data_IF_045732578213
#
_entry.id   IF_045732578213
#
_cell.length_a   1.000
_cell.length_b   1.000
_cell.length_c   1.000
_cell.angle_alpha   90.00
_cell.angle_beta   90.00
_cell.angle_gamma   90.00
#
_symmetry.space_group_name_H-M   'P 1'
#
loop_
_entity.id
_entity.type
_entity.pdbx_description
1 polymer ?
#
# COMPACT_ATOMS: atom_id res chain seq x y z
N UNK A 1 -3.64 -20.70 -17.90
CA UNK A 1 -2.67 -21.73 -16.59
C UNK A 1 -1.77 -21.34 -15.61
N UNK A 2 -1.94 -20.63 -14.57
CA UNK A 2 -1.09 -20.64 -13.83
C UNK A 2 -0.43 -21.72 -12.60
N UNK A 3 0.72 -22.45 -13.22
CA UNK A 3 1.59 -23.03 -12.35
C UNK A 3 2.18 -22.62 -11.21
N UNK A 4 1.24 -23.18 -10.04
CA UNK A 4 2.10 -23.24 -8.60
C UNK A 4 3.51 -23.10 -8.67
N UNK A 5 4.38 -21.66 -8.65
CA UNK A 5 5.74 -22.15 -8.29
C UNK A 5 5.78 -22.43 -6.58
N UNK A 6 6.77 -23.50 -6.80
CA UNK A 6 6.46 -23.68 -4.71
C UNK A 6 8.04 -23.73 -4.70
N UNK A 7 8.50 -22.75 -4.33
CA UNK A 7 10.07 -22.26 -3.61
C UNK A 7 10.42 -22.97 -2.64
N UNK A 8 10.43 -23.66 -1.87
CA UNK A 8 10.63 -24.64 -0.79
C UNK A 8 11.67 -25.37 -1.12
N UNK A 9 12.86 -25.13 -1.81
CA UNK A 9 14.48 -26.30 -1.49
C UNK A 9 15.09 -25.53 -2.24
N UNK A 10 15.28 -24.41 -2.92
CA UNK A 10 17.17 -23.59 -3.13
C UNK A 10 17.26 -22.92 -2.06
N UNK A 11 18.49 -23.74 -1.39
CA UNK A 11 19.38 -23.00 -0.47
C UNK A 11 19.59 -22.03 -1.43
N UNK A 12 19.42 -20.75 -0.75
CA UNK A 12 19.31 -19.62 -0.97
C UNK A 12 21.11 -19.09 -0.67
N UNK A 13 21.82 -19.48 -2.15
CA UNK A 13 22.71 -18.94 -2.19
C UNK A 13 22.85 -17.25 -2.71
N UNK A 14 23.45 -16.46 -1.85
CA UNK A 14 23.49 -15.18 -2.44
C UNK A 14 22.72 -14.30 -3.37
N UNK A 15 21.75 -14.65 -3.90
CA UNK A 15 21.08 -14.37 -5.44
C UNK A 15 21.33 -12.90 -5.53
N UNK A 16 22.54 -12.27 -6.35
CA UNK A 16 22.25 -11.07 -6.42
C UNK A 16 21.05 -10.42 -7.83
N UNK A 17 21.01 -9.51 -7.07
CA UNK A 17 19.55 -8.68 -7.83
C UNK A 17 20.22 -7.90 -8.93
N UNK A 18 20.15 -7.88 -10.40
CA UNK A 18 20.55 -6.93 -11.36
C UNK A 18 19.49 -5.49 -11.38
N UNK A 19 19.81 -4.65 -11.39
CA UNK A 19 19.28 -3.12 -11.56
C UNK A 19 18.97 -2.49 -13.02
N UNK A 20 18.13 -2.72 -13.46
CA UNK A 20 18.39 -2.43 -14.97
C UNK A 20 17.91 -0.88 -14.67
N UNK A 21 18.19 0.56 -15.99
CA UNK A 21 17.50 1.88 -15.48
C UNK A 21 17.53 2.20 -17.25
N UNK A 22 16.09 2.66 -17.19
CA UNK A 22 15.66 3.54 -18.48
C UNK A 22 17.12 4.39 -19.08
N UNK A 23 17.91 4.71 -20.32
CA UNK A 23 18.50 5.51 -20.96
C UNK A 23 18.24 6.47 -20.71
N UNK A 24 16.73 6.60 -21.21
CA UNK A 24 16.26 8.14 -20.44
C UNK A 24 16.45 8.79 -19.40
N UNK A 25 16.15 8.27 -18.37
CA UNK A 25 16.23 8.51 -16.92
C UNK A 25 18.17 9.10 -16.55
N UNK A 26 19.06 9.03 -17.87
CA UNK A 26 20.32 9.32 -17.99
C UNK A 26 20.44 11.18 -17.56
N UNK A 27 19.12 11.78 -18.12
CA UNK A 27 19.29 13.22 -18.17
C UNK A 27 18.15 13.68 -16.60
N UNK A 28 18.34 12.58 -15.68
CA UNK A 28 17.92 13.03 -14.45
C UNK A 28 18.98 12.95 -13.50
N UNK A 29 20.03 13.08 -13.91
CA UNK A 29 21.48 13.21 -13.34
C UNK A 29 21.70 14.34 -12.25
N UNK A 30 20.71 15.12 -12.02
CA UNK A 30 20.90 15.34 -10.60
C UNK A 30 21.82 14.75 -9.26
N UNK A 31 22.96 15.67 -8.97
CA UNK A 31 23.82 14.67 -7.62
C UNK A 31 22.94 14.33 -6.38
N UNK A 32 21.55 14.67 -6.78
CA UNK A 32 20.41 14.53 -5.21
C UNK A 32 19.16 13.66 -6.24
N UNK A 33 19.19 13.48 -7.52
CA UNK A 33 18.24 12.46 -8.25
C UNK A 33 18.05 11.16 -7.62
N UNK A 34 16.69 10.54 -7.95
CA UNK A 34 16.82 9.30 -8.09
C UNK A 34 17.47 8.38 -8.67
N UNK A 35 18.10 8.35 -9.42
CA UNK A 35 19.11 7.60 -9.93
C UNK A 35 20.60 7.61 -9.25
N UNK A 36 20.74 9.14 -9.01
CA UNK A 36 22.11 9.15 -7.39
C UNK A 36 21.80 8.12 -6.25
N UNK A 37 20.47 8.37 -5.89
CA UNK A 37 20.25 7.68 -4.72
C UNK A 37 20.24 6.04 -5.04
N UNK A 38 19.87 5.70 -5.87
CA UNK A 38 19.57 4.20 -6.54
C UNK A 38 20.82 3.38 -6.50
N UNK A 39 22.25 4.51 -7.37
CA UNK A 39 23.14 4.09 -7.02
C UNK A 39 24.52 4.27 -5.17
N UNK A 40 23.54 4.99 -4.36
CA UNK A 40 24.22 4.78 -3.06
C UNK A 40 23.67 4.26 -2.77
N UNK A 41 22.49 3.43 -3.21
CA UNK A 41 21.97 2.01 -2.48
C UNK A 41 22.78 0.96 -2.80
N UNK A 42 23.15 0.64 -4.09
CA UNK A 42 23.72 -0.16 -4.79
C UNK A 42 25.32 -0.21 -4.56
N UNK A 43 25.92 0.78 -4.11
CA UNK A 43 26.98 0.76 -3.62
C UNK A 43 27.09 0.26 -2.56
N UNK A 44 26.09 0.25 -1.85
CA UNK A 44 26.23 -0.07 0.31
C UNK A 44 25.97 -1.60 0.11
N UNK A 45 25.83 -2.24 -0.56
CA UNK A 45 24.92 -3.70 -0.88
C UNK A 45 25.33 -4.41 -2.09
N UNK A 46 26.83 -4.55 -2.35
CA UNK A 46 26.98 -5.04 -3.66
C UNK A 46 26.72 -6.32 -3.69
N UNK A 47 27.14 -7.12 -2.98
CA UNK A 47 27.00 -8.63 -2.92
C UNK A 47 25.33 -8.61 -2.76
N UNK A 48 24.41 -8.16 -2.85
CA UNK A 48 22.64 -8.44 -2.79
C UNK A 48 22.42 -7.32 -4.40
N UNK A 49 22.92 -6.26 -4.76
CA UNK A 49 22.71 -5.72 -5.53
C UNK A 49 23.78 -5.24 -7.00
N UNK A 50 23.49 -5.22 -8.09
CA UNK A 50 24.48 -4.99 -9.12
C UNK A 50 23.82 -4.03 -10.23
N UNK A 51 24.21 -3.73 -10.76
CA UNK A 51 24.13 -2.24 -11.48
C UNK A 51 24.23 -0.50 -10.97
N UNK A 52 24.16 0.24 -11.33
CA UNK A 52 22.49 0.36 -12.07
C UNK A 52 23.34 0.17 -14.03
N UNK A 53 22.27 -0.77 -14.46
CA UNK A 53 22.77 -1.10 -15.88
C UNK A 53 21.84 -0.48 -16.74
N UNK A 54 22.79 0.51 -17.94
CA UNK A 54 21.94 1.31 -18.36
C UNK A 54 21.57 0.35 -19.44
N UNK A 55 20.05 0.51 -20.36
CA UNK A 55 19.07 -0.30 -21.12
C UNK A 55 18.01 0.86 -22.16
N UNK A 56 17.57 0.44 -22.94
CA UNK A 56 16.52 1.11 -23.57
C UNK A 56 15.23 -0.23 -22.80
N UNK A 57 14.10 0.34 -21.93
CA UNK A 57 13.25 -0.12 -21.64
C UNK A 57 11.84 0.68 -21.95
N UNK A 58 10.66 0.22 -21.41
CA UNK A 58 9.50 0.95 -21.48
C UNK A 58 8.91 1.55 -19.95
N UNK A 59 10.05 1.30 -19.10
CA UNK A 59 10.08 1.54 -17.76
C UNK A 59 11.29 2.36 -17.26
N UNK A 60 10.79 3.06 -16.21
CA UNK A 60 11.86 3.56 -15.81
C UNK A 60 12.67 2.29 -15.31
N UNK A 61 12.51 1.43 -14.07
CA UNK A 61 13.28 0.96 -13.65
C UNK A 61 13.10 -0.92 -13.90
N UNK A 62 13.81 -1.49 -14.09
CA UNK A 62 13.17 -3.05 -14.04
C UNK A 62 14.53 -3.88 -13.30
N UNK A 63 14.19 -5.17 -12.51
CA UNK A 63 14.71 -5.40 -11.41
C UNK A 63 14.83 -7.16 -12.50
N UNK A 64 15.78 -7.52 -12.12
CA UNK A 64 16.03 -8.90 -12.35
C UNK A 64 16.89 -10.26 -11.50
N UNK A 65 16.41 -10.74 -11.29
CA UNK A 65 16.49 -12.03 -10.32
C UNK A 65 15.86 -13.91 -10.31
N UNK A 66 17.41 -14.58 -10.64
CA UNK A 66 16.87 -15.80 -11.08
C UNK A 66 16.30 -15.83 -12.00
N UNK A 67 16.64 -15.12 -13.26
CA UNK A 67 15.12 -15.43 -14.72
C UNK A 67 13.78 -14.53 -14.38
N UNK A 68 13.40 -13.80 -13.59
CA UNK A 68 12.34 -13.30 -13.21
C UNK A 68 12.89 -11.82 -13.28
N UNK A 69 12.04 -11.42 -13.51
CA UNK A 69 11.79 -9.77 -14.19
C UNK A 69 10.53 -9.09 -13.97
N UNK A 70 10.60 -7.82 -12.79
CA UNK A 70 9.93 -6.80 -12.12
C UNK A 70 9.80 -5.49 -12.89
N UNK A 71 9.04 -4.79 -13.60
CA UNK A 71 9.04 -3.39 -13.90
C UNK A 71 8.39 -2.85 -13.03
N UNK A 72 9.17 -1.50 -12.60
CA UNK A 72 8.66 -0.29 -12.02
C UNK A 72 8.49 0.99 -12.65
N UNK A 73 7.33 1.48 -12.54
CA UNK A 73 7.52 2.84 -13.12
C UNK A 73 7.77 3.83 -11.85
N UNK A 74 8.79 4.99 -11.83
CA UNK A 74 8.51 5.98 -10.68
C UNK A 74 7.89 6.95 -11.05
N UNK A 75 6.74 7.52 -10.21
CA UNK A 75 6.20 8.87 -10.56
C UNK A 75 6.20 10.03 -9.28
N UNK A 76 6.76 11.01 -9.67
CA UNK A 76 6.49 12.31 -8.84
C UNK A 76 4.63 12.76 -8.60
N UNK A 77 4.48 13.26 -7.36
CA UNK A 77 3.25 13.57 -7.18
C UNK A 77 2.59 13.96 -7.94
N UNK A 78 3.39 15.31 -8.81
CA UNK A 78 2.56 15.68 -9.86
C UNK A 78 2.19 15.18 -11.13
N UNK A 79 3.67 14.42 -11.14
CA UNK A 79 3.09 13.66 -12.74
C UNK A 79 2.21 12.53 -12.95
N UNK A 80 2.02 12.40 -11.91
CA UNK A 80 1.14 10.81 -10.95
C UNK A 80 -0.58 12.20 -11.57
N UNK A 81 -0.22 13.10 -11.28
CA UNK A 81 -1.58 14.05 -11.16
C UNK A 81 -2.14 14.14 -13.10
N UNK A 82 -0.71 14.75 -13.82
CA UNK A 82 -0.19 14.97 -14.75
C UNK A 82 -1.04 13.74 -16.02
N UNK A 83 -0.46 12.38 -15.63
CA UNK A 83 -0.37 11.30 -15.95
C UNK A 83 -1.77 11.18 -16.45
N UNK A 84 -2.40 10.88 -15.23
CA UNK A 84 -4.06 10.26 -14.98
C UNK A 84 -4.90 11.53 -15.74
N UNK A 85 -4.61 12.75 -15.47
CA UNK A 85 -5.38 13.80 -16.11
C UNK A 85 -5.76 14.27 -17.93
N UNK A 86 -4.43 13.34 -18.38
CA UNK A 86 -3.83 13.07 -19.88
C UNK A 86 -4.34 12.13 -20.45
N UNK A 87 -4.15 11.05 -19.50
CA UNK A 87 -4.81 9.33 -19.80
C UNK A 87 -3.99 9.05 -20.34
N UNK A 88 -2.19 9.33 -19.86
CA UNK A 88 -1.38 8.88 -20.60
C UNK A 88 -1.09 7.68 -19.21
N UNK A 89 -1.18 7.05 -18.23
CA UNK A 89 -1.15 6.59 -16.91
C UNK A 89 -1.99 4.98 -17.49
N UNK A 90 -2.81 5.60 -17.83
CA UNK A 90 -3.66 3.88 -18.14
C UNK A 90 -2.21 2.92 -19.67
N UNK A 91 -1.94 4.01 -20.32
CA UNK A 91 -0.77 3.32 -21.25
C UNK A 91 0.21 2.59 -20.48
N UNK A 92 0.90 3.56 -19.75
CA UNK A 92 2.20 3.13 -19.09
C UNK A 92 1.62 1.83 -18.28
N UNK A 93 0.47 1.70 -17.72
CA UNK A 93 0.52 0.62 -16.88
C UNK A 93 0.16 -0.63 -17.90
N UNK A 94 -0.31 -0.85 -19.27
CA UNK A 94 -0.39 -1.76 -20.46
C UNK A 94 1.22 -2.08 -20.52
N UNK A 95 2.00 -0.94 -20.58
CA UNK A 95 3.40 -1.10 -21.11
C UNK A 95 4.28 -2.16 -19.99
N UNK A 96 3.87 -1.77 -18.33
CA UNK A 96 4.50 -2.38 -17.43
C UNK A 96 4.03 -4.04 -17.45
N UNK A 97 2.86 -4.31 -17.66
CA UNK A 97 1.62 -5.49 -17.63
C UNK A 97 2.86 -6.60 -19.09
N UNK A 98 3.32 -5.73 -19.94
CA UNK A 98 3.90 -6.61 -21.53
C UNK A 98 5.57 -7.02 -20.70
N UNK A 99 6.12 -6.12 -19.76
CA UNK A 99 7.62 -6.30 -19.65
C UNK A 99 7.81 -7.30 -18.56
N UNK A 100 6.84 -7.30 -17.83
CA UNK A 100 7.74 -7.97 -16.23
C UNK A 100 7.18 -9.73 -16.71
N UNK A 101 7.85 -10.52 -16.08
CA UNK A 101 7.39 -12.10 -15.78
C UNK A 101 6.37 -12.04 -14.37
N UNK A 102 6.60 -11.33 -13.80
CA UNK A 102 5.73 -11.28 -12.21
C UNK A 102 4.80 -9.83 -12.21
N UNK A 103 3.91 -9.86 -11.63
CA UNK A 103 3.47 -8.73 -11.65
C UNK A 103 4.24 -7.19 -11.45
N UNK A 104 4.13 -6.30 -11.92
CA UNK A 104 4.77 -4.93 -11.71
C UNK A 104 3.87 -4.09 -11.00
N UNK A 105 5.08 -3.21 -10.70
CA UNK A 105 4.21 -1.81 -9.78
C UNK A 105 4.40 -0.79 -10.17
N UNK A 106 4.01 0.21 -9.85
CA UNK A 106 4.15 1.98 -10.07
C UNK A 106 4.79 2.46 -8.39
N UNK A 107 6.04 3.49 -8.42
CA UNK A 107 6.04 3.66 -6.91
C UNK A 107 5.70 4.79 -7.14
N UNK A 108 5.04 5.88 -6.53
CA UNK A 108 5.14 7.01 -6.35
C UNK A 108 5.86 7.60 -5.42
N UNK A 109 6.41 8.89 -5.78
CA UNK A 109 7.71 9.06 -4.86
C UNK A 109 6.69 10.25 -3.92
N UNK A 110 6.28 10.18 -2.82
CA UNK A 110 5.95 10.97 -2.16
C UNK A 110 4.39 10.60 -1.44
N UNK A 111 3.89 11.05 -0.70
CA UNK A 111 2.31 10.37 0.19
C UNK A 111 1.09 11.04 -1.00
N UNK A 112 -0.16 10.37 -0.45
CA UNK A 112 -1.14 10.93 -1.87
C UNK A 112 -1.92 12.46 -1.29
N UNK A 113 -1.16 12.29 0.18
CA UNK A 113 -1.54 14.11 0.34
C UNK A 113 -0.41 15.10 -0.42
N UNK A 114 0.58 14.52 -0.71
CA UNK A 114 1.52 15.37 -1.76
C UNK A 114 0.82 15.35 -2.91
N UNK A 115 0.42 14.37 -3.51
CA UNK A 115 -0.42 14.50 -4.86
C UNK A 115 -1.53 15.76 -4.68
N UNK A 116 -2.63 15.75 -3.49
CA UNK A 116 -3.21 16.83 -3.40
C UNK A 116 -2.60 18.40 -3.01
N UNK A 117 -1.29 18.21 -2.49
CA UNK A 117 -1.10 19.62 -2.58
C UNK A 117 -0.72 20.25 -3.41
N UNK A 118 -0.05 19.53 -4.54
CA UNK A 118 0.66 19.99 -5.78
C UNK A 118 -0.97 20.41 -6.55
N UNK A 119 -1.62 19.40 -6.53
CA UNK A 119 -2.94 19.77 -6.96
C UNK A 119 -3.46 21.30 -7.11
N UNK A 120 -3.89 21.14 -5.70
CA UNK A 120 -4.09 22.66 -4.81
C UNK A 120 -2.97 24.06 -5.26
N UNK A 121 -1.37 23.30 -5.33
CA UNK A 121 -0.98 24.72 -6.18
C UNK A 121 -1.16 24.76 -7.59
N UNK A 122 -1.07 24.03 -8.31
CA UNK A 122 -1.24 23.99 -9.90
C UNK A 122 -2.86 25.45 -10.37
N UNK A 123 -3.90 24.70 -9.03
CA UNK A 123 -4.94 25.39 -9.77
C UNK A 123 -5.16 26.59 -8.73
N UNK A 124 -4.40 27.04 -7.84
CA UNK A 124 -4.07 28.54 -7.34
C UNK A 124 -3.54 29.50 -8.43
N UNK A 125 -2.35 29.11 -9.11
CA UNK A 125 -1.35 29.61 -9.94
C UNK A 125 -2.17 29.91 -11.24
N UNK A 126 -3.53 29.03 -11.41
CA UNK A 126 -4.15 29.58 -12.56
C UNK A 126 -5.59 30.18 -11.99
N UNK A 127 -5.64 30.75 -10.94
CA UNK A 127 -6.62 31.53 -10.34
C UNK A 127 -7.90 30.72 -10.50
N UNK A 128 -7.88 29.02 -10.68
CA UNK A 128 -9.47 28.55 -10.52
C UNK A 128 -9.42 27.45 -9.07
N UNK A 129 -9.95 27.90 -7.99
CA UNK A 129 -10.42 26.65 -7.07
C UNK A 129 -11.51 26.47 -6.41
N UNK A 130 -12.15 25.63 -7.35
CA UNK A 130 -13.11 25.00 -6.82
C UNK A 130 -13.10 23.85 -6.52
N UNK A 131 -13.49 23.44 -4.75
CA UNK A 131 -13.64 22.38 -4.34
C UNK A 131 -14.32 20.68 -5.08
N UNK A 132 -15.14 21.22 -5.79
CA UNK A 132 -15.74 19.90 -6.59
C UNK A 132 -14.80 19.62 -7.59
N UNK A 133 -14.13 20.48 -8.18
CA UNK A 133 -12.99 19.97 -9.41
C UNK A 133 -11.84 19.13 -8.62
N UNK A 134 -11.62 19.56 -7.33
CA UNK A 134 -10.04 19.26 -7.00
C UNK A 134 -10.77 17.76 -6.55
N UNK A 135 -11.63 17.85 -6.05
CA UNK A 135 -12.39 16.18 -5.80
C UNK A 135 -12.94 15.01 -6.70
N UNK A 136 -12.97 15.90 -7.85
CA UNK A 136 -13.33 14.81 -9.19
C UNK A 136 -11.96 14.45 -9.60
N UNK A 137 -10.84 15.37 -10.08
CA UNK A 137 -9.70 15.08 -10.45
C UNK A 137 -8.65 14.07 -8.79
N UNK A 138 -8.87 14.10 -8.24
CA UNK A 138 -8.09 12.91 -7.01
C UNK A 138 -9.21 11.84 -7.27
N UNK A 139 -10.59 11.70 -7.21
CA UNK A 139 -11.36 9.94 -7.61
C UNK A 139 -11.24 9.69 -9.02
N UNK A 140 -10.66 10.45 -10.02
CA UNK A 140 -9.95 10.42 -11.14
C UNK A 140 -8.50 9.66 -10.68
N UNK A 141 -7.51 10.36 -10.27
CA UNK A 141 -6.39 9.51 -9.86
C UNK A 141 -6.60 8.05 -8.78
N UNK A 142 -7.06 8.28 -8.23
CA UNK A 142 -7.49 7.00 -7.40
C UNK A 142 -8.57 5.89 -7.92
N UNK A 143 -9.31 6.22 -9.11
CA UNK A 143 -9.82 5.30 -9.59
C UNK A 143 -8.69 4.84 -10.78
N UNK A 144 -8.52 5.67 -11.42
CA UNK A 144 -6.88 5.46 -12.65
C UNK A 144 -5.94 3.72 -11.29
N UNK A 145 -5.52 4.42 -10.01
CA UNK A 145 -4.74 3.48 -9.21
C UNK A 145 -5.22 2.06 -9.07
N UNK A 146 -6.79 2.23 -8.63
CA UNK A 146 -7.70 0.95 -8.77
C UNK A 146 -7.69 0.27 -9.44
N UNK A 147 -8.10 0.57 -10.95
CA UNK A 147 -8.45 0.18 -11.90
C UNK A 147 -6.88 -0.48 -12.37
N UNK A 148 -5.58 0.10 -12.40
CA UNK A 148 -4.54 -0.21 -12.08
C UNK A 148 -4.05 -1.64 -11.88
N UNK A 149 -4.85 -1.98 -10.25
CA UNK A 149 -4.41 -2.78 -9.57
C UNK A 149 -5.27 -3.99 -10.31
N UNK A 150 -6.57 -4.03 -10.33
CA UNK A 150 -7.72 -4.54 -10.59
C UNK A 150 -7.79 -5.45 -11.96
N UNK A 151 -7.79 -4.71 -12.84
CA UNK A 151 -7.36 -5.07 -14.29
C UNK A 151 -5.96 -5.93 -14.72
N UNK A 152 -5.27 -4.90 -14.51
CA UNK A 152 -3.56 -5.50 -14.52
C UNK A 152 -2.99 -6.05 -13.73
N UNK A 153 -3.08 -6.04 -12.43
CA UNK A 153 -2.28 -6.61 -11.37
C UNK A 153 -1.70 -5.79 -10.49
N UNK A 154 -1.14 -4.36 -11.41
CA UNK A 154 0.16 -3.65 -11.02
C UNK A 154 -0.67 -2.41 -10.18
N UNK A 155 -0.20 -2.80 -8.58
CA UNK A 155 -0.39 -2.01 -7.62
C UNK A 155 0.23 -0.75 -7.86
N UNK A 156 -0.09 0.11 -7.54
CA UNK A 156 0.30 1.72 -7.36
C UNK A 156 0.70 2.35 -5.73
N UNK A 157 1.90 2.41 -5.27
CA UNK A 157 2.36 2.38 -4.07
C UNK A 157 2.88 3.56 -3.81
N UNK A 158 2.63 4.42 -2.81
CA UNK A 158 3.28 5.93 -2.30
C UNK A 158 4.15 5.39 -0.99
N UNK A 159 5.34 6.12 -1.16
CA UNK A 159 6.39 6.13 -0.44
C UNK A 159 7.17 7.38 0.00
N UNK A 160 6.65 8.02 0.85
CA UNK A 160 7.44 9.63 1.64
C UNK A 160 8.60 9.07 2.08
N UNK A 161 8.98 8.09 2.54
CA UNK A 161 10.30 7.86 2.97
C UNK A 161 11.14 6.87 2.10
N UNK A 162 12.16 7.09 1.63
CA UNK A 162 13.04 6.10 1.04
C UNK A 162 12.50 5.56 0.52
N UNK A 163 11.60 5.72 -0.59
CA UNK A 163 11.31 5.63 -1.81
C UNK A 163 12.19 4.40 -2.77
N UNK A 164 12.81 4.41 -2.86
CA UNK A 164 14.21 3.79 -3.45
C UNK A 164 14.50 2.68 -2.79
N UNK A 165 14.50 2.76 -1.82
CA UNK A 165 14.69 1.51 -0.98
C UNK A 165 13.48 0.69 -0.69
N UNK A 166 12.41 1.19 -0.62
CA UNK A 166 10.95 0.14 -0.58
C UNK A 166 10.63 -0.15 -1.72
N UNK A 167 10.88 0.64 -2.87
CA UNK A 167 10.96 -0.19 -4.54
C UNK A 167 11.84 -1.47 -4.51
N UNK A 168 13.25 -1.30 -4.34
CA UNK A 168 14.40 -2.52 -4.35
C UNK A 168 13.32 -3.67 -3.64
N UNK A 169 13.04 -3.37 -2.15
CA UNK A 169 12.49 -4.44 -1.32
C UNK A 169 11.21 -5.01 -1.85
N UNK A 170 10.72 -4.32 -2.51
CA UNK A 170 8.98 -5.03 -2.52
C UNK A 170 9.74 -5.70 -4.18
N UNK A 171 10.30 -5.25 -4.84
CA UNK A 171 10.73 -6.02 -6.47
C UNK A 171 11.45 -7.20 -5.65
N UNK A 172 12.35 -7.25 -4.52
CA UNK A 172 13.02 -8.82 -3.99
C UNK A 172 11.72 -8.82 -3.43
N UNK A 173 10.71 -8.79 -2.98
CA UNK A 173 9.86 -9.77 -2.82
C UNK A 173 8.64 -10.31 -3.31
N UNK A 174 8.48 -9.64 -4.64
CA UNK A 174 7.88 -9.71 -5.85
C UNK A 174 8.26 -11.31 -6.32
N UNK A 175 9.69 -10.69 -6.73
CA UNK A 175 10.31 -12.29 -7.58
C UNK A 175 10.11 -13.27 -6.51
N UNK A 176 10.90 -13.41 -5.20
CA UNK A 176 11.21 -14.36 -4.29
C UNK A 176 9.98 -15.01 -3.69
N UNK A 177 8.59 -14.59 -4.41
CA UNK A 177 7.55 -15.04 -4.37
C UNK A 177 7.05 -15.04 -2.73
N UNK A 178 7.76 -14.40 -1.94
CA UNK A 178 7.22 -13.32 -1.10
C UNK A 178 6.33 -13.52 -0.28
N UNK A 179 5.39 -13.91 0.14
CA UNK A 179 3.79 -14.04 0.66
C UNK A 179 4.37 -12.51 1.46
N UNK A 180 4.01 -11.40 1.03
CA UNK A 180 3.64 -10.26 2.25
C UNK A 180 3.73 -10.65 3.61
N UNK A 181 4.66 -10.27 4.09
CA UNK A 181 4.46 -10.12 5.60
C UNK A 181 2.85 -10.19 5.85
N UNK A 182 1.97 -11.26 6.25
CA UNK A 182 0.80 -11.18 6.81
C UNK A 182 1.50 -10.63 7.77
N UNK A 183 1.30 -9.24 8.15
CA UNK A 183 1.02 -8.76 9.47
C UNK A 183 0.42 -9.58 10.01
N UNK A 184 0.91 -10.40 10.86
CA UNK A 184 0.56 -10.97 11.97
C UNK A 184 0.89 -9.89 12.96
N UNK A 185 -0.40 -8.70 13.48
CA UNK A 185 -0.08 -8.11 13.82
C UNK A 185 0.41 -8.96 15.19
N UNK A 186 1.28 -8.36 15.95
CA UNK A 186 2.10 -9.13 17.13
C UNK A 186 0.69 -8.84 18.82
N UNK A 187 -0.11 -9.98 17.75
CA UNK A 187 -1.13 -10.21 18.78
C UNK A 187 -1.21 -10.78 19.93
N UNK A 188 -0.70 -9.88 20.99
CA UNK A 188 -0.96 -9.90 22.43
C UNK A 188 -1.97 -10.98 22.48
N UNK A 189 -2.10 -11.92 22.72
CA UNK A 189 -3.34 -13.07 22.52
C UNK A 189 -4.62 -12.42 23.59
N UNK A 190 -4.29 -11.58 24.85
CA UNK A 190 -4.96 -10.92 24.98
C UNK A 190 -5.76 -9.23 23.99
N UNK A 191 -5.41 -9.23 22.87
CA UNK A 191 -6.20 -8.07 22.12
C UNK A 191 -7.01 -8.79 21.18
N UNK A 192 -6.68 -10.00 20.77
CA UNK A 192 -7.03 -11.16 19.62
C UNK A 192 -9.17 -10.39 20.01
N UNK A 193 -9.56 -10.98 21.54
CA UNK A 193 -11.11 -10.32 21.64
C UNK A 193 -11.44 -9.24 21.21
N UNK A 194 -10.39 -8.05 21.51
CA UNK A 194 -11.01 -6.47 21.20
C UNK A 194 -10.22 -6.69 19.56
N UNK A 195 -9.45 -7.03 19.18
CA UNK A 195 -9.69 -6.57 17.27
C UNK A 195 -10.65 -6.92 16.88
N UNK A 196 -11.10 -8.26 17.27
CA UNK A 196 -12.57 -9.05 16.74
C UNK A 196 -13.93 -8.23 16.87
N UNK A 197 -13.82 -7.56 17.71
CA UNK A 197 -15.04 -6.90 18.42
C UNK A 197 -15.10 -5.55 17.58
N UNK A 198 -13.37 -5.02 17.20
CA UNK A 198 -13.75 -3.70 16.29
C UNK A 198 -13.99 -3.88 14.91
N UNK A 199 -13.89 -5.15 14.40
CA UNK A 199 -14.46 -5.66 13.17
C UNK A 199 -15.96 -5.40 13.42
N UNK A 200 -16.77 -5.66 14.37
CA UNK A 200 -18.19 -5.38 14.23
C UNK A 200 -18.75 -3.89 13.96
N UNK A 201 -19.38 -3.32 13.55
CA UNK A 201 -20.19 -1.94 12.78
C UNK A 201 -20.45 -1.64 13.92
N UNK A 202 -19.87 -0.22 14.40
CA UNK A 202 -20.09 0.70 15.06
C UNK A 202 -19.34 0.20 16.55
N UNK A 203 -18.74 -0.43 16.59
CA UNK A 203 -17.76 -0.66 18.12
C UNK A 203 -16.34 0.29 17.44
N UNK A 204 -16.00 1.18 18.01
CA UNK A 204 -14.76 1.65 18.17
C UNK A 204 -13.88 1.01 19.51
N UNK A 205 -12.41 1.10 19.89
CA UNK A 205 -11.67 0.36 20.27
C UNK A 205 -12.02 0.92 21.28
N UNK A 206 -12.57 1.54 21.85
CA UNK A 206 -12.82 2.29 23.05
C UNK A 206 -14.21 0.95 23.95
N UNK A 207 -14.46 1.42 22.81
CA UNK A 207 -16.12 0.43 23.67
C UNK A 207 -15.58 -1.11 23.04
N UNK A 208 -14.82 -1.66 22.66
CA UNK A 208 -14.39 -2.92 22.93
C UNK A 208 -13.48 -3.83 23.62
N UNK A 209 -13.12 -2.14 24.08
CA UNK A 209 -12.29 -2.46 25.59
C UNK A 209 -13.27 -2.52 26.50
N UNK A 210 -13.65 -1.61 26.76
CA UNK A 210 -15.21 -2.22 27.79
C UNK A 210 -16.04 -2.65 27.88
N UNK A 211 -16.41 -3.57 26.71
CA UNK A 211 -17.08 -5.05 26.44
C UNK A 211 -16.01 -5.93 27.15
N UNK A 212 -14.57 -6.21 26.71
CA UNK A 212 -13.77 -7.06 27.11
C UNK A 212 -13.89 -7.74 28.61
N UNK A 213 -13.72 -5.88 29.20
CA UNK A 213 -13.26 -5.70 30.68
C UNK A 213 -14.41 -6.25 31.36
N UNK A 214 -15.49 -5.74 30.88
CA UNK A 214 -16.76 -6.22 31.54
C UNK A 214 -17.43 -7.59 31.51
N UNK A 215 -17.19 -8.30 29.99
CA UNK A 215 -17.44 -10.08 30.09
C UNK A 215 -16.57 -10.77 29.88
N UNK A 216 -15.12 -10.10 30.16
CA UNK A 216 -13.43 -10.82 30.23
C UNK A 216 -13.57 -11.84 28.72
N UNK A 217 -14.33 -12.32 28.23
CA UNK A 217 -14.01 -13.06 26.86
C UNK A 217 -15.36 -12.94 25.93
N UNK A 218 -15.48 -13.01 24.48
CA UNK A 218 -15.88 -13.13 23.51
C UNK A 218 -17.22 -13.83 23.84
N UNK A 219 -17.15 -14.78 24.60
CA UNK A 219 -18.09 -16.07 24.61
C UNK A 219 -18.94 -16.04 25.82
N UNK A 220 -18.72 -14.91 26.59
CA UNK A 220 -19.32 -14.58 27.94
C UNK A 220 -20.30 -13.90 27.43
N UNK A 221 -19.55 -12.90 26.77
CA UNK A 221 -20.31 -11.40 25.88
C UNK A 221 -21.71 -12.17 25.02
N UNK A 222 -21.09 -13.16 24.06
CA UNK A 222 -22.14 -13.76 23.50
C UNK A 222 -23.12 -14.36 24.05
N UNK A 223 -22.70 -14.72 25.58
CA UNK A 223 -24.56 -15.23 26.49
C UNK A 223 -24.73 -14.07 27.12
N UNK A 224 -24.25 -12.98 27.52
CA UNK A 224 -24.19 -11.98 27.96
C UNK A 224 -26.19 -11.39 27.25
N UNK A 225 -27.33 -11.15 27.99
CA UNK A 225 -28.27 -10.11 27.91
C UNK A 225 -28.05 -9.03 27.11
N UNK A 226 -28.69 -8.73 26.13
CA UNK A 226 -28.47 -7.44 25.53
C UNK A 226 -28.84 -6.59 26.27
N UNK A 227 -29.39 -6.54 26.98
CA UNK A 227 -29.56 -4.99 28.43
C UNK A 227 -28.25 -4.79 29.09
N UNK A 228 -27.75 -5.86 29.31
CA UNK A 228 -26.21 -6.24 30.23
C UNK A 228 -25.08 -5.40 29.18
N UNK A 229 -25.03 -5.68 27.69
CA UNK A 229 -24.61 -5.10 26.67
C UNK A 229 -24.94 -3.78 26.50
N UNK A 230 -25.97 -3.04 26.72
CA UNK A 230 -26.40 -1.64 26.60
C UNK A 230 -25.82 -0.70 27.76
N UNK A 231 -26.14 -1.48 28.82
CA UNK A 231 -25.51 -1.00 30.07
C UNK A 231 -24.00 -0.63 30.08
N UNK A 232 -22.93 -0.82 29.84
CA UNK A 232 -21.71 -1.32 29.64
C UNK A 232 -21.60 0.97 29.39
N UNK A 233 -20.68 1.08 30.18
CA UNK A 233 -20.07 2.47 30.12
C UNK A 233 -18.73 2.53 29.25
N UNK A 234 -18.43 3.38 28.37
CA UNK A 234 -17.09 3.58 27.86
C UNK A 234 -17.23 4.79 27.38
N UNK A 235 -15.87 5.03 27.14
CA UNK A 235 -15.15 6.59 27.22
C UNK A 235 -14.50 7.11 28.27
N UNK A 236 -13.89 8.56 27.82
CA UNK A 236 -12.72 8.70 28.88
C UNK A 236 -13.52 9.71 30.20
N UNK A 237 -13.04 10.88 30.20
CA UNK A 237 -14.15 12.01 31.42
C UNK A 237 -15.11 11.76 31.18
N UNK A 238 -16.49 11.67 30.34
CA UNK A 238 -17.74 11.69 30.19
C UNK A 238 -18.02 10.27 29.93
N UNK A 239 -18.18 9.11 30.48
CA UNK A 239 -18.92 7.97 30.35
C UNK A 239 -20.05 7.47 29.60
N UNK A 240 -20.15 7.05 28.35
CA UNK A 240 -21.75 7.44 27.87
C UNK A 240 -22.03 5.85 27.82
N UNK A 241 -23.21 4.96 27.94
CA UNK A 241 -23.76 3.87 27.72
C UNK A 241 -23.44 3.53 26.43
N UNK A 242 -22.79 2.64 26.07
CA UNK A 242 -23.62 1.81 24.58
C UNK A 242 -24.67 2.23 24.28
N UNK A 243 -25.82 1.98 24.88
CA UNK A 243 -27.65 2.15 24.43
C UNK A 243 -27.41 1.46 22.56
N UNK A 244 -28.30 2.07 21.80
CA UNK A 244 -29.00 1.65 20.52
C UNK A 244 -27.55 1.32 19.76
N UNK A 245 -26.41 2.03 20.11
CA UNK A 245 -25.02 1.45 19.07
C UNK A 245 -25.10 0.08 19.35
N UNK A 246 -25.30 -0.76 20.44
CA UNK A 246 -25.46 -2.08 21.03
C UNK A 246 -26.16 -2.96 19.82
N UNK A 247 -27.28 -1.97 19.34
CA UNK A 247 -28.32 -3.50 18.31
C UNK A 247 -27.33 -3.71 17.53
N UNK A 248 -26.42 -3.34 16.76
CA UNK A 248 -26.04 -3.80 15.56
C UNK A 248 -25.05 -5.00 15.97
N UNK A 249 -23.89 -4.64 17.33
CA UNK A 249 -23.44 -5.58 18.25
C UNK A 249 -23.72 -6.81 18.24
N UNK A 250 -24.88 -6.49 19.05
CA UNK A 250 -25.98 -7.85 19.24
C UNK A 250 -26.92 -8.40 18.46
N UNK A 251 -27.13 -7.96 17.07
CA UNK A 251 -27.39 -8.45 15.83
C UNK A 251 -26.14 -8.99 15.00
N UNK A 252 -25.14 -8.69 15.47
CA UNK A 252 -23.77 -9.34 14.87
C UNK A 252 -23.54 -10.41 15.26
N UNK A 253 -23.54 -10.81 16.48
CA UNK A 253 -23.03 -11.97 17.43
C UNK A 253 -24.14 -12.43 17.66
N UNK A 254 -24.89 -12.46 16.61
CA UNK A 254 -26.00 -13.27 17.00
C UNK A 254 -27.15 -13.88 18.41
N UNK A 255 -26.76 -12.85 18.94
CA UNK A 255 -27.35 -12.47 20.36
C UNK A 255 -29.08 -12.14 20.94
N UNK A 256 -29.92 -13.07 20.60
CA UNK A 256 -31.28 -12.99 20.38
C UNK A 256 -31.79 -13.11 22.05
#
# INVERSE_FOLDING_TARGET
VLQHYNPRKAKIDKMTMKVYVDNNEKNCTDEDGRVAHLKKIIAKKPDELQGPIWVNIDSDLMFEMDGYRVATELKEAGDLLASCTRNHFRRQIQNLSIQADVPAFVTVLGSPGDVRLHQRSIRKKKGFMNAQDLDREWDLVMSQCITSHAEYNIPVMFWDVDPMKWTISLAKHMMTGGKFPQFKPKTNSARIPQSMLEECPGVGPEMANALIRQFGTIKNLCRAKPEDIFAVKYGGRRPSKIGVRGELLVKALGIV
#
